data_IF_557778389866
#
_entry.id   IF_557778389866
#
_cell.length_a   1.000
_cell.length_b   1.000
_cell.length_c   1.000
_cell.angle_alpha   90.00
_cell.angle_beta   90.00
_cell.angle_gamma   90.00
#
_symmetry.space_group_name_H-M   'P 1'
#
loop_
_entity.id
_entity.type
_entity.pdbx_description
1 polymer ?
#
# COMPACT_ATOMS: atom_id res chain seq x y z
N UNK A 1 67.47 89.83 -32.71
CA UNK A 1 67.83 88.77 -33.84
C UNK A 1 67.36 88.71 -35.30
N UNK A 2 67.78 89.06 -36.07
CA UNK A 2 68.36 89.21 -36.93
C UNK A 2 68.11 90.83 -37.47
N UNK A 3 69.21 91.25 -37.35
CA UNK A 3 70.25 91.48 -39.06
C UNK A 3 69.87 91.24 -40.32
N UNK A 4 70.03 92.15 -41.34
CA UNK A 4 71.11 92.89 -41.31
C UNK A 4 70.73 93.50 -42.48
N UNK A 5 71.43 94.82 -42.93
CA UNK A 5 71.75 95.41 -44.06
C UNK A 5 71.50 95.51 -45.46
N UNK A 6 70.81 96.29 -46.46
CA UNK A 6 70.99 97.61 -46.84
C UNK A 6 71.67 97.76 -48.00
N UNK A 7 71.57 98.50 -48.98
CA UNK A 7 72.57 99.40 -49.99
C UNK A 7 72.11 100.37 -50.65
N UNK A 8 72.98 100.98 -50.45
CA UNK A 8 73.10 101.97 -51.12
C UNK A 8 73.80 102.47 -52.57
N UNK A 9 73.47 103.16 -53.33
CA UNK A 9 74.43 103.24 -54.78
C UNK A 9 74.32 104.83 -55.40
N UNK A 10 75.20 105.82 -55.26
CA UNK A 10 75.59 106.88 -55.75
C UNK A 10 76.87 106.74 -56.76
N UNK A 11 76.28 106.95 -57.61
CA UNK A 11 77.51 107.42 -58.57
C UNK A 11 77.17 108.59 -59.78
N UNK A 12 78.22 109.39 -60.14
CA UNK A 12 77.72 110.62 -60.60
C UNK A 12 79.14 110.93 -61.81
N UNK A 13 78.90 111.21 -63.10
CA UNK A 13 80.40 112.15 -63.68
C UNK A 13 79.70 113.15 -65.00
N UNK A 14 79.06 114.45 -64.46
CA UNK A 14 80.20 115.09 -65.39
C UNK A 14 81.17 115.51 -66.67
N UNK A 15 81.59 116.31 -66.49
CA UNK A 15 81.67 117.49 -68.26
C UNK A 15 80.94 117.71 -69.40
N UNK A 16 80.81 118.88 -70.26
CA UNK A 16 82.11 119.86 -69.68
C UNK A 16 81.39 121.30 -69.81
N UNK A 17 82.30 122.07 -69.35
CA UNK A 17 82.34 123.25 -70.21
C UNK A 17 83.30 123.83 -71.49
N UNK A 18 82.79 124.77 -72.26
CA UNK A 18 83.42 125.41 -72.85
C UNK A 18 83.24 126.19 -73.25
N UNK A 19 83.70 127.89 -72.68
CA UNK A 19 83.57 129.37 -73.22
C UNK A 19 84.84 130.18 -74.13
N UNK A 20 84.93 130.55 -74.52
CA UNK A 20 86.23 131.30 -74.56
C UNK A 20 85.79 132.82 -75.66
N UNK A 21 86.49 133.69 -74.64
CA UNK A 21 87.37 135.44 -75.25
C UNK A 21 87.55 135.47 -76.79
N UNK A 22 86.83 136.78 -76.05
CA UNK A 22 87.58 138.25 -76.43
C UNK A 22 87.82 138.80 -77.33
N UNK A 23 87.72 140.42 -78.28
CA UNK A 23 88.85 141.12 -78.67
C UNK A 23 88.92 140.94 -80.12
N UNK A 24 88.66 142.15 -81.19
CA UNK A 24 89.35 143.52 -81.42
C UNK A 24 88.95 144.50 -82.84
N UNK A 25 89.08 145.84 -82.38
CA UNK A 25 89.09 146.88 -83.78
C UNK A 25 88.48 146.82 -84.73
N UNK A 26 88.21 148.04 -84.89
CA UNK A 26 88.03 149.62 -85.68
C UNK A 26 87.94 148.86 -87.39
N UNK A 27 85.94 149.52 -87.45
CA UNK A 27 85.95 150.97 -88.81
C UNK A 27 86.52 150.33 -90.14
N UNK A 28 85.80 150.19 -91.24
CA UNK A 28 85.18 150.89 -91.76
C UNK A 28 84.02 150.85 -93.46
N UNK A 29 82.63 151.37 -93.39
CA UNK A 29 82.30 151.32 -95.16
C UNK A 29 82.10 149.62 -95.58
N UNK A 30 80.96 149.74 -95.87
CA UNK A 30 79.79 148.99 -96.39
C UNK A 30 80.80 148.88 -98.12
N UNK A 31 79.70 147.79 -98.77
CA UNK A 31 78.14 147.69 -98.65
C UNK A 31 77.85 146.58 -98.54
N UNK A 32 76.76 146.33 -97.50
CA UNK A 32 75.71 145.08 -97.41
C UNK A 32 75.20 144.87 -98.90
N UNK A 33 74.57 143.65 -98.98
CA UNK A 33 73.30 142.62 -99.65
C UNK A 33 73.32 141.25 -99.23
N UNK A 34 74.21 141.09 -99.03
CA UNK A 34 73.74 139.38 -99.70
C UNK A 34 73.84 138.50 -98.11
N UNK A 35 74.48 139.52 -96.89
CA UNK A 35 74.42 138.73 -95.68
C UNK A 35 73.01 138.45 -94.88
N UNK A 36 72.25 139.45 -95.44
CA UNK A 36 70.67 139.29 -94.81
C UNK A 36 69.96 138.26 -95.13
N UNK A 37 70.44 137.48 -96.71
CA UNK A 37 69.39 136.63 -97.55
C UNK A 37 69.64 135.16 -96.47
N UNK A 38 71.25 134.96 -96.05
CA UNK A 38 71.48 133.82 -95.08
C UNK A 38 70.94 134.00 -93.98
N UNK A 39 70.89 135.42 -93.41
CA UNK A 39 70.64 135.56 -92.45
C UNK A 39 68.81 135.17 -91.94
N UNK A 40 67.94 135.84 -93.04
CA UNK A 40 66.81 135.52 -93.19
C UNK A 40 66.61 133.77 -93.21
N UNK A 41 67.08 132.98 -94.06
CA UNK A 41 67.31 131.86 -94.44
C UNK A 41 68.22 130.72 -92.57
N UNK A 42 68.65 131.32 -92.24
CA UNK A 42 68.98 130.73 -90.56
C UNK A 42 68.07 130.90 -89.85
N UNK A 43 67.17 132.28 -89.97
CA UNK A 43 66.45 132.37 -89.05
C UNK A 43 64.68 131.72 -89.45
N UNK A 44 65.11 131.80 -90.39
CA UNK A 44 63.34 130.60 -90.68
C UNK A 44 63.92 129.22 -90.31
N UNK A 45 65.11 128.76 -90.83
CA UNK A 45 65.43 127.31 -90.37
C UNK A 45 65.30 127.30 -88.88
N UNK A 46 65.55 128.53 -87.77
CA UNK A 46 65.77 128.27 -86.64
C UNK A 46 64.16 128.51 -86.34
N UNK A 47 63.36 129.50 -86.62
CA UNK A 47 61.97 129.31 -86.48
C UNK A 47 61.21 127.70 -86.90
N UNK A 48 61.48 127.29 -87.73
CA UNK A 48 60.55 125.73 -87.73
C UNK A 48 61.44 124.89 -87.02
N UNK A 49 63.39 124.70 -86.68
CA UNK A 49 62.82 124.42 -85.58
C UNK A 49 62.84 124.46 -83.98
N UNK A 50 62.19 125.71 -83.56
CA UNK A 50 61.61 125.58 -82.90
C UNK A 50 60.05 125.53 -82.63
N UNK A 51 59.74 126.40 -83.79
CA UNK A 51 58.24 124.98 -84.31
C UNK A 51 57.82 124.10 -84.09
N UNK A 52 59.07 123.05 -84.78
CA UNK A 52 58.98 121.20 -84.50
C UNK A 52 59.48 120.82 -83.31
N UNK A 53 60.32 121.46 -82.52
CA UNK A 53 60.62 121.58 -80.88
C UNK A 53 59.23 121.84 -80.20
N UNK A 54 58.87 122.89 -80.33
CA UNK A 54 56.94 123.11 -79.83
C UNK A 54 56.01 122.15 -79.76
N UNK A 55 56.17 121.62 -81.23
CA UNK A 55 55.33 120.50 -81.39
C UNK A 55 55.22 119.65 -81.10
N UNK A 56 56.96 119.12 -80.66
CA UNK A 56 56.93 118.25 -79.98
C UNK A 56 57.47 117.63 -78.57
N UNK A 57 57.28 118.92 -77.95
CA UNK A 57 57.27 119.35 -76.60
C UNK A 57 56.08 119.10 -76.20
N UNK A 58 54.93 119.61 -77.18
CA UNK A 58 53.25 119.48 -76.68
C UNK A 58 53.11 118.25 -77.09
N UNK A 59 53.58 117.68 -78.08
CA UNK A 59 53.25 116.47 -78.21
C UNK A 59 53.61 115.20 -76.73
N UNK A 60 54.92 115.74 -76.71
CA UNK A 60 55.48 114.65 -75.17
C UNK A 60 54.64 115.05 -73.48
N UNK A 61 54.10 116.71 -73.87
CA UNK A 61 53.49 116.42 -72.83
C UNK A 61 51.88 115.62 -73.03
N UNK A 62 51.39 115.58 -73.78
CA UNK A 62 50.31 115.21 -74.06
C UNK A 62 50.46 113.33 -74.06
N UNK A 63 51.66 113.04 -74.57
CA UNK A 63 51.28 111.66 -74.14
C UNK A 63 52.10 111.32 -72.47
N UNK A 64 52.32 112.67 -71.43
CA UNK A 64 52.83 112.55 -70.38
C UNK A 64 51.41 112.36 -69.62
N UNK A 65 50.30 113.37 -70.13
CA UNK A 65 49.37 113.62 -69.69
C UNK A 65 48.05 112.82 -69.65
N UNK A 66 48.07 111.79 -70.45
CA UNK A 66 47.89 110.46 -71.00
C UNK A 66 48.49 109.00 -69.78
N UNK A 67 49.70 109.39 -70.18
CA UNK A 67 50.34 108.74 -69.15
C UNK A 67 50.36 108.69 -67.68
N UNK A 68 49.64 110.34 -67.25
CA UNK A 68 49.42 110.28 -65.40
C UNK A 68 47.92 109.89 -65.74
N UNK A 69 46.81 110.18 -66.18
CA UNK A 69 46.18 109.51 -66.84
C UNK A 69 45.72 108.42 -66.23
N UNK A 70 46.28 107.84 -67.44
CA UNK A 70 46.33 106.18 -67.34
C UNK A 70 47.05 105.39 -65.86
N UNK A 71 48.04 106.49 -65.26
CA UNK A 71 48.85 106.12 -63.88
C UNK A 71 47.37 106.43 -62.81
N UNK A 72 46.46 107.03 -62.95
CA UNK A 72 45.58 107.71 -62.58
C UNK A 72 44.23 106.56 -62.48
N UNK A 73 43.65 106.29 -63.67
CA UNK A 73 43.01 105.21 -63.49
C UNK A 73 43.22 104.07 -63.34
N UNK A 74 44.36 103.77 -63.53
CA UNK A 74 44.86 102.12 -63.08
C UNK A 74 45.20 102.42 -61.35
N UNK A 75 45.50 103.85 -60.42
CA UNK A 75 45.35 103.74 -58.79
C UNK A 75 44.05 103.89 -58.78
N UNK A 76 43.31 103.94 -59.21
CA UNK A 76 41.36 104.12 -59.32
C UNK A 76 41.06 102.40 -59.42
N UNK A 77 41.31 101.63 -60.44
CA UNK A 77 40.88 100.08 -60.53
C UNK A 77 42.12 99.45 -59.29
N UNK A 78 43.30 99.65 -58.95
CA UNK A 78 43.51 98.82 -57.89
C UNK A 78 42.99 99.24 -56.67
N UNK A 79 42.84 100.49 -56.38
CA UNK A 79 42.11 101.05 -55.43
C UNK A 79 40.40 100.04 -55.11
N UNK A 80 39.74 100.18 -55.94
CA UNK A 80 38.74 99.45 -56.55
C UNK A 80 38.57 98.21 -56.07
N UNK A 81 40.05 97.55 -56.82
CA UNK A 81 40.01 96.05 -56.46
C UNK A 81 39.86 95.79 -55.03
N UNK A 82 41.03 96.81 -54.41
CA UNK A 82 41.47 96.46 -53.40
C UNK A 82 40.33 96.50 -51.85
N UNK A 83 39.09 97.52 -52.15
CA UNK A 83 38.27 97.24 -51.56
C UNK A 83 36.97 96.37 -52.14
N UNK A 84 36.98 95.77 -52.97
CA UNK A 84 36.18 94.62 -53.34
C UNK A 84 36.78 93.37 -52.50
N UNK A 85 38.05 92.98 -52.63
CA UNK A 85 38.87 92.43 -52.09
C UNK A 85 38.83 92.18 -50.59
N UNK A 86 39.19 93.20 -49.56
CA UNK A 86 38.73 93.67 -48.53
C UNK A 86 37.64 93.24 -48.06
N UNK A 87 36.24 93.90 -49.03
CA UNK A 87 34.96 93.35 -48.40
C UNK A 87 35.00 92.13 -48.46
N UNK A 88 35.29 90.90 -49.44
CA UNK A 88 35.29 89.28 -49.64
C UNK A 88 35.78 89.13 -48.41
N UNK A 89 36.74 89.11 -47.55
CA UNK A 89 37.81 89.09 -46.61
C UNK A 89 37.20 89.44 -45.86
N UNK A 90 35.96 90.55 -45.28
CA UNK A 90 35.14 90.73 -44.53
C UNK A 90 33.77 89.42 -44.21
N UNK A 91 33.50 89.55 -45.74
CA UNK A 91 32.16 88.79 -45.09
C UNK A 91 32.93 87.13 -45.12
N UNK A 92 33.99 86.71 -45.49
CA UNK A 92 34.50 85.68 -45.14
C UNK A 92 35.18 85.08 -43.87
N UNK A 93 35.60 86.41 -43.18
CA UNK A 93 35.63 86.14 -41.85
C UNK A 93 34.10 86.23 -40.98
N UNK A 94 32.87 87.04 -41.13
CA UNK A 94 31.89 86.66 -40.73
C UNK A 94 31.12 85.34 -40.76
N UNK A 95 31.46 84.73 -42.17
CA UNK A 95 30.55 83.58 -42.01
C UNK A 95 31.74 82.91 -41.27
N UNK A 96 33.23 82.48 -41.06
CA UNK A 96 34.10 81.76 -40.54
C UNK A 96 33.95 82.05 -39.00
N UNK A 97 33.33 82.65 -38.34
CA UNK A 97 32.84 83.18 -37.21
C UNK A 97 31.52 82.86 -36.90
N UNK A 98 30.60 83.39 -37.47
CA UNK A 98 29.57 82.45 -37.45
C UNK A 98 29.43 80.75 -37.64
N UNK A 99 29.89 80.14 -38.62
CA UNK A 99 30.49 78.74 -38.41
C UNK A 99 30.84 78.43 -37.08
N UNK A 100 32.08 79.03 -36.33
CA UNK A 100 33.00 78.53 -35.35
C UNK A 100 31.90 78.67 -34.00
N UNK A 101 30.77 79.73 -34.48
CA UNK A 101 29.77 79.87 -33.21
C UNK A 101 28.66 79.06 -33.21
N UNK A 102 28.20 78.80 -34.37
CA UNK A 102 27.44 77.24 -34.73
C UNK A 102 27.91 76.10 -34.26
N UNK A 103 29.25 75.70 -34.43
CA UNK A 103 30.30 74.35 -34.02
C UNK A 103 30.19 74.91 -32.79
N UNK A 104 30.63 75.95 -31.76
CA UNK A 104 30.46 75.59 -30.44
C UNK A 104 28.99 75.33 -29.93
N UNK A 105 27.89 76.23 -30.71
CA UNK A 105 26.51 75.61 -30.21
C UNK A 105 26.13 74.24 -29.98
N UNK A 106 26.46 73.60 -31.31
CA UNK A 106 26.17 72.40 -31.53
C UNK A 106 27.02 71.54 -30.29
N UNK A 107 28.20 71.76 -30.57
CA UNK A 107 29.36 70.61 -29.13
C UNK A 107 28.53 71.16 -27.51
N UNK A 108 28.37 72.22 -27.53
CA UNK A 108 27.09 72.57 -25.87
C UNK A 108 26.67 71.17 -26.09
N UNK A 109 24.96 71.50 -27.06
CA UNK A 109 24.69 70.78 -27.19
C UNK A 109 24.80 69.31 -26.90
N UNK A 110 25.37 69.18 -27.77
CA UNK A 110 26.41 67.46 -28.01
C UNK A 110 26.94 66.96 -26.30
N UNK A 111 27.58 67.72 -25.20
CA UNK A 111 28.25 67.78 -24.35
C UNK A 111 27.37 67.55 -23.17
N UNK A 112 25.71 67.92 -23.33
CA UNK A 112 24.70 68.38 -22.76
C UNK A 112 24.02 67.12 -22.71
N UNK A 113 23.69 66.32 -24.26
CA UNK A 113 22.81 65.11 -24.27
C UNK A 113 23.58 63.84 -23.66
N UNK A 114 24.73 63.97 -23.96
CA UNK A 114 25.72 63.02 -23.76
C UNK A 114 25.55 62.50 -21.89
N UNK A 115 25.58 63.98 -21.39
CA UNK A 115 25.77 64.03 -19.99
C UNK A 115 24.28 63.14 -19.41
N UNK A 116 23.06 63.78 -19.78
CA UNK A 116 21.38 63.29 -19.96
C UNK A 116 21.51 61.78 -19.86
N UNK A 117 21.86 61.49 -21.19
CA UNK A 117 21.69 59.93 -21.53
C UNK A 117 22.41 59.45 -20.64
N UNK A 118 24.07 59.91 -19.68
CA UNK A 118 24.44 59.17 -18.84
C UNK A 118 23.91 58.83 -17.60
N UNK A 119 23.45 60.03 -16.89
CA UNK A 119 22.28 60.21 -16.07
C UNK A 119 20.97 59.28 -15.68
N UNK A 120 20.20 59.59 -17.32
CA UNK A 120 19.02 58.34 -17.43
C UNK A 120 20.06 56.79 -17.12
N UNK A 121 20.83 56.47 -17.86
CA UNK A 121 21.33 55.32 -17.75
C UNK A 121 21.98 54.78 -16.04
N UNK A 122 22.49 55.82 -15.37
CA UNK A 122 22.60 55.56 -14.09
C UNK A 122 21.25 55.21 -13.48
N UNK A 123 20.20 56.39 -13.60
CA UNK A 123 19.06 55.85 -13.28
C UNK A 123 18.10 54.84 -13.22
N UNK A 124 18.34 54.48 -14.50
CA UNK A 124 17.86 53.11 -15.02
C UNK A 124 18.51 51.94 -14.63
N UNK A 125 20.01 51.84 -14.65
CA UNK A 125 20.66 51.14 -13.66
C UNK A 125 20.20 50.50 -12.21
N UNK A 126 20.11 51.71 -11.36
CA UNK A 126 19.77 51.72 -10.10
C UNK A 126 18.34 51.17 -9.69
N UNK A 127 17.78 51.79 -10.58
CA UNK A 127 16.24 51.26 -10.80
C UNK A 127 16.00 49.41 -11.01
N UNK A 128 16.85 48.83 -11.99
CA UNK A 128 16.93 47.46 -12.15
C UNK A 128 17.56 47.03 -11.07
N UNK A 129 18.75 47.37 -10.40
CA UNK A 129 19.25 46.69 -9.63
C UNK A 129 17.88 47.03 -8.39
N UNK A 130 17.35 47.48 -7.51
CA UNK A 130 15.99 47.67 -6.90
C UNK A 130 14.84 46.78 -7.28
N UNK A 131 14.62 46.74 -8.49
CA UNK A 131 13.90 45.84 -9.15
C UNK A 131 14.28 44.60 -8.89
N UNK A 132 15.93 44.03 -9.27
CA UNK A 132 16.33 42.64 -8.75
C UNK A 132 16.21 42.24 -7.53
N UNK A 133 16.95 43.00 -6.16
CA UNK A 133 16.66 43.02 -5.00
C UNK A 133 15.72 42.76 -4.43
N UNK A 134 14.59 43.38 -5.02
CA UNK A 134 12.97 42.79 -4.70
C UNK A 134 12.53 41.67 -5.38
N UNK A 135 13.04 41.20 -6.63
CA UNK A 135 13.09 39.86 -7.24
C UNK A 135 13.25 38.75 -6.48
N UNK A 136 14.84 39.14 -5.47
CA UNK A 136 15.29 38.15 -4.76
C UNK A 136 15.04 37.82 -3.46
N UNK A 137 14.44 39.20 -2.56
CA UNK A 137 13.52 39.25 -1.93
C UNK A 137 12.60 37.59 -1.99
N UNK A 138 11.52 38.37 -2.52
CA UNK A 138 10.36 37.71 -3.04
C UNK A 138 10.48 36.20 -3.67
N UNK A 139 11.58 35.78 -4.15
CA UNK A 139 12.24 34.75 -4.30
C UNK A 139 12.96 33.57 -3.04
N UNK A 140 12.77 34.59 -2.20
CA UNK A 140 13.83 34.02 -0.49
C UNK A 140 12.44 33.84 0.20
N UNK A 141 11.85 34.37 0.19
CA UNK A 141 10.00 34.70 1.00
C UNK A 141 9.26 33.37 0.61
N UNK A 142 9.49 33.21 -0.85
CA UNK A 142 8.90 31.98 -1.59
C UNK A 142 9.14 30.56 -1.28
N UNK A 143 10.65 30.63 -1.38
CA UNK A 143 11.35 29.11 -0.71
C UNK A 143 11.20 29.10 0.29
N UNK A 144 11.08 30.01 1.51
CA UNK A 144 11.12 29.62 3.24
C UNK A 144 9.67 29.43 2.95
N UNK A 145 8.58 30.07 2.45
CA UNK A 145 6.82 28.98 2.57
C UNK A 145 6.96 28.04 1.71
N UNK A 146 7.49 27.78 0.46
CA UNK A 146 7.30 26.61 -0.09
C UNK A 146 8.12 25.50 1.02
N UNK A 147 9.37 25.49 1.81
CA UNK A 147 9.76 24.77 3.09
C UNK A 147 9.28 24.14 4.24
N UNK A 148 8.60 25.67 4.33
CA UNK A 148 7.03 25.44 5.36
C UNK A 148 5.99 24.53 5.43
N UNK A 149 5.63 24.95 3.86
CA UNK A 149 4.70 24.27 3.47
C UNK A 149 5.09 22.57 3.29
N UNK A 150 6.06 22.36 2.84
CA UNK A 150 6.69 20.98 2.79
C UNK A 150 6.63 20.32 4.28
N UNK A 151 7.21 21.09 5.15
CA UNK A 151 7.28 20.11 6.68
C UNK A 151 5.95 20.20 7.19
N UNK A 152 4.67 20.90 6.78
CA UNK A 152 3.33 20.57 7.04
C UNK A 152 2.78 19.67 6.42
N UNK A 153 2.99 19.02 5.29
CA UNK A 153 3.04 18.12 4.49
C UNK A 153 3.70 16.79 4.81
N UNK A 154 4.65 17.03 5.54
CA UNK A 154 5.33 15.56 6.30
C UNK A 154 4.62 15.57 7.78
N UNK A 155 4.10 16.34 8.61
CA UNK A 155 3.56 16.28 9.63
C UNK A 155 2.16 16.13 9.26
N UNK A 156 0.99 16.38 8.38
CA UNK A 156 0.59 15.76 8.26
C UNK A 156 0.22 14.05 7.53
N UNK A 157 1.37 14.18 6.79
CA UNK A 157 1.58 12.49 6.57
C UNK A 157 1.23 11.86 7.72
N UNK A 158 2.66 12.20 8.73
CA UNK A 158 2.82 11.03 9.75
C UNK A 158 1.38 11.41 10.85
N UNK A 159 0.10 12.35 11.15
CA UNK A 159 -0.82 12.22 11.81
C UNK A 159 -1.54 11.54 11.19
N UNK A 160 -1.68 11.00 9.52
CA UNK A 160 -2.37 10.54 8.75
C UNK A 160 -1.94 8.87 9.42
N UNK A 161 -0.45 8.57 9.39
CA UNK A 161 0.22 7.08 9.47
C UNK A 161 -0.53 6.46 11.14
N UNK A 162 -0.30 7.95 12.03
CA UNK A 162 -0.32 7.40 13.72
C UNK A 162 -1.78 7.33 13.89
N UNK A 163 -2.89 8.12 13.04
CA UNK A 163 -4.30 7.78 12.94
C UNK A 163 -4.73 6.54 12.41
N UNK A 164 -4.21 6.03 11.34
CA UNK A 164 -4.02 4.37 10.77
C UNK A 164 -3.69 3.63 11.79
N UNK A 165 -2.87 3.41 12.53
CA UNK A 165 -2.15 3.09 13.40
C UNK A 165 -3.13 2.70 14.45
N UNK A 166 -3.75 4.06 15.24
CA UNK A 166 -4.69 3.63 15.96
C UNK A 166 -5.87 3.48 15.79
N UNK A 167 -6.58 3.24 14.34
CA UNK A 167 -7.18 2.44 13.97
C UNK A 167 -7.42 1.23 13.94
N UNK A 168 -6.06 0.33 13.19
CA UNK A 168 -5.85 -0.75 13.39
C UNK A 168 -5.36 -1.56 15.05
N UNK A 169 -4.89 -0.67 15.95
CA UNK A 169 -4.77 -1.37 17.25
C UNK A 169 -6.41 -1.12 17.94
N UNK A 170 -7.10 -0.04 17.92
CA UNK A 170 -8.76 -0.09 18.52
C UNK A 170 -9.46 -1.56 17.88
N UNK A 171 -9.05 -2.04 16.68
CA UNK A 171 -9.91 -2.97 15.92
C UNK A 171 -9.07 -4.47 16.80
N UNK A 172 -8.00 -4.61 16.75
CA UNK A 172 -7.28 -5.71 17.01
C UNK A 172 -7.50 -5.53 18.95
N UNK A 173 -7.86 -4.49 19.40
CA UNK A 173 -8.23 -4.68 21.19
C UNK A 173 -9.24 -4.97 20.97
N UNK A 174 -10.55 -4.75 20.18
CA UNK A 174 -11.90 -5.00 19.90
C UNK A 174 -12.01 -6.58 19.84
N UNK A 175 -11.31 -7.21 18.76
CA UNK A 175 -11.48 -8.60 18.73
C UNK A 175 -10.78 -9.77 19.91
N UNK A 176 -9.41 -8.83 20.35
CA UNK A 176 -9.15 -9.42 21.83
C UNK A 176 -9.85 -9.24 22.76
N UNK A 177 -10.98 -8.09 22.97
CA UNK A 177 -11.60 -7.99 23.94
C UNK A 177 -12.89 -9.32 23.83
N UNK A 178 -13.36 -9.74 22.58
CA UNK A 178 -14.11 -10.42 21.97
C UNK A 178 -13.72 -11.91 22.41
N UNK A 179 -12.82 -12.40 22.10
CA UNK A 179 -12.14 -13.58 22.37
C UNK A 179 -11.93 -13.76 23.87
N UNK A 180 -11.53 -12.56 24.58
CA UNK A 180 -11.39 -12.78 26.00
C UNK A 180 -13.08 -13.14 26.74
N UNK A 181 -13.77 -12.83 26.17
CA UNK A 181 -15.63 -12.79 26.01
C UNK A 181 -15.54 -14.28 26.34
N UNK A 182 -15.37 -14.63 25.43
CA UNK A 182 -15.91 -16.07 24.93
C UNK A 182 -14.93 -16.93 25.86
N UNK A 183 -13.54 -16.66 25.93
CA UNK A 183 -12.73 -17.37 26.64
C UNK A 183 -13.21 -17.34 28.32
N UNK A 184 -14.14 -16.55 28.96
CA UNK A 184 -14.91 -16.28 30.25
C UNK A 184 -16.09 -17.09 29.96
N UNK A 185 -16.93 -17.05 29.28
CA UNK A 185 -18.23 -18.01 28.96
C UNK A 185 -18.08 -19.14 28.60
N UNK A 186 -16.62 -20.11 28.30
CA UNK A 186 -16.13 -20.99 28.45
C UNK A 186 -15.72 -21.92 29.50
N UNK A 187 -14.79 -20.62 30.31
CA UNK A 187 -14.35 -21.16 31.58
C UNK A 187 -15.80 -21.59 32.65
N UNK A 188 -16.72 -20.64 32.35
CA UNK A 188 -17.74 -20.16 33.14
C UNK A 188 -18.57 -22.08 32.82
N UNK A 189 -19.27 -22.35 31.84
CA UNK A 189 -19.49 -23.59 31.24
C UNK A 189 -18.79 -24.82 31.62
N UNK A 190 -17.31 -24.86 31.67
CA UNK A 190 -16.57 -25.56 32.59
C UNK A 190 -16.42 -25.38 33.83
N UNK A 191 -16.49 -24.24 34.59
CA UNK A 191 -16.74 -24.16 36.02
C UNK A 191 -18.13 -25.46 36.20
N UNK A 192 -19.30 -24.57 35.71
CA UNK A 192 -20.28 -25.33 36.09
C UNK A 192 -20.68 -26.88 35.93
N UNK A 193 -20.23 -27.55 34.49
CA UNK A 193 -19.82 -28.62 34.10
C UNK A 193 -19.22 -29.72 35.69
N UNK A 194 -18.16 -28.93 35.65
CA UNK A 194 -17.46 -29.74 36.74
C UNK A 194 -17.91 -29.36 38.19
N UNK A 195 -19.30 -28.26 38.68
CA UNK A 195 -20.05 -28.77 39.78
C UNK A 195 -20.79 -29.45 39.79
N UNK A 196 -21.38 -29.76 38.73
CA UNK A 196 -22.36 -31.23 38.42
C UNK A 196 -21.78 -32.29 38.47
N UNK A 197 -20.59 -32.81 37.93
CA UNK A 197 -19.66 -33.61 37.87
C UNK A 197 -19.23 -34.02 39.32
N UNK A 198 -18.79 -32.98 39.92
CA UNK A 198 -18.28 -33.37 41.46
C UNK A 198 -19.56 -33.88 42.46
N UNK A 199 -21.36 -33.01 42.08
CA UNK A 199 -22.25 -33.23 42.82
C UNK A 199 -22.39 -34.78 42.16
N UNK A 200 -22.46 -35.69 41.49
CA UNK A 200 -22.99 -36.34 40.64
C UNK A 200 -21.66 -37.22 41.13
N UNK A 201 -20.25 -37.58 41.63
CA UNK A 201 -19.43 -38.14 41.52
C UNK A 201 -19.74 -38.08 44.02
N UNK A 202 -20.15 -36.82 44.43
CA UNK A 202 -20.74 -37.02 45.86
C UNK A 202 -22.03 -37.66 46.07
N UNK A 203 -23.39 -38.05 45.07
CA UNK A 203 -23.93 -38.62 45.56
C UNK A 203 -23.94 -40.69 44.98
N UNK A 204 -22.90 -41.05 43.83
CA UNK A 204 -22.34 -42.15 43.51
C UNK A 204 -21.33 -42.73 45.00
N UNK A 205 -20.75 -41.92 45.67
CA UNK A 205 -20.09 -42.06 46.82
C UNK A 205 -20.70 -42.72 47.67
N UNK A 206 -22.57 -41.72 48.43
CA UNK A 206 -23.22 -42.27 48.57
C UNK A 206 -23.89 -43.62 48.63
N UNK A 207 -24.42 -43.10 47.94
CA UNK A 207 -25.08 -44.76 47.17
C UNK A 207 -23.86 -46.23 47.00
N UNK A 208 -23.16 -45.65 47.40
CA UNK A 208 -21.50 -47.11 47.10
C UNK A 208 -21.31 -47.10 48.66
N UNK A 209 -21.44 -46.34 49.56
CA UNK A 209 -21.37 -46.38 51.01
C UNK A 209 -22.54 -47.03 51.60
N UNK A 210 -23.51 -46.83 51.28
CA UNK A 210 -25.19 -47.37 51.60
C UNK A 210 -25.11 -48.72 50.63
N UNK A 211 -24.65 -49.34 49.83
CA UNK A 211 -24.55 -50.87 49.18
C UNK A 211 -23.13 -51.55 50.08
N UNK A 212 -22.35 -50.51 50.38
CA UNK A 212 -20.92 -51.23 51.19
C UNK A 212 -21.73 -51.90 52.81
N UNK A 213 -22.56 -51.01 53.46
CA UNK A 213 -23.54 -51.11 54.44
C UNK A 213 -24.50 -52.40 54.26
N UNK A 214 -24.94 -52.48 53.72
CA UNK A 214 -25.89 -53.19 53.56
C UNK A 214 -25.11 -54.54 53.20
N UNK A 215 -24.40 -54.62 52.40
CA UNK A 215 -23.35 -55.98 52.24
C UNK A 215 -22.83 -56.85 54.35
N UNK A 216 -22.05 -55.73 54.50
CA UNK A 216 -21.69 -55.51 55.30
C UNK A 216 -22.17 -56.41 56.61
N UNK A 217 -24.35 -55.76 56.60
CA UNK A 217 -25.15 -56.52 57.40
C UNK A 217 -25.35 -57.94 57.03
N UNK A 218 -25.96 -58.02 55.25
CA UNK A 218 -26.07 -59.36 55.14
C UNK A 218 -24.84 -60.47 55.45
N UNK A 219 -23.62 -59.97 54.97
CA UNK A 219 -22.19 -60.60 55.48
C UNK A 219 -22.62 -61.13 57.21
N UNK A 220 -22.99 -60.65 58.14
CA UNK A 220 -22.98 -60.72 59.40
C UNK A 220 -24.23 -62.01 59.53
N UNK A 221 -25.47 -61.56 58.97
CA UNK A 221 -26.43 -62.31 58.81
C UNK A 221 -26.21 -63.71 58.48
N UNK A 222 -25.21 -63.84 57.23
CA UNK A 222 -24.73 -65.17 56.41
C UNK A 222 -23.69 -65.88 57.71
N UNK A 223 -22.77 -64.74 57.93
CA UNK A 223 -22.08 -65.67 59.06
C UNK A 223 -22.67 -66.15 60.49
N UNK A 224 -24.03 -65.37 60.72
CA UNK A 224 -24.30 -66.57 62.37
C UNK A 224 -25.04 -67.41 61.56
N UNK A 225 -25.71 -67.17 60.29
CA UNK A 225 -26.63 -68.36 60.07
C UNK A 225 -25.76 -69.19 59.51
N UNK A 226 -24.55 -69.54 58.99
CA UNK A 226 -23.42 -71.01 59.40
C UNK A 226 -23.25 -70.76 60.42
N UNK A 227 -22.94 -70.23 61.35
CA UNK A 227 -22.55 -70.71 62.61
C UNK A 227 -23.77 -71.51 63.27
N UNK A 228 -25.01 -70.83 62.86
CA UNK A 228 -26.27 -71.71 63.22
C UNK A 228 -26.34 -72.88 62.73
N UNK A 229 -26.31 -73.12 61.53
CA UNK A 229 -26.61 -74.24 60.65
C UNK A 229 -24.93 -75.49 60.95
N UNK A 230 -24.04 -75.14 61.64
CA UNK A 230 -22.58 -75.71 61.98
C UNK A 230 -23.27 -76.27 63.61
N UNK A 231 -23.99 -75.44 64.32
CA UNK A 231 -24.28 -75.92 65.67
C UNK A 231 -25.59 -77.19 65.18
N UNK A 232 -26.81 -76.93 64.39
CA UNK A 232 -27.38 -77.72 64.51
C UNK A 232 -27.02 -79.02 63.22
N UNK A 233 -26.04 -79.01 62.86
CA UNK A 233 -25.09 -80.18 62.15
C UNK A 233 -24.25 -80.89 63.08
N UNK A 234 -23.87 -79.96 64.35
CA UNK A 234 -23.19 -81.16 65.51
C UNK A 234 -24.07 -81.67 66.01
N UNK A 235 -25.42 -81.27 66.65
CA UNK A 235 -26.41 -81.81 67.26
C UNK A 235 -26.98 -83.11 66.71
N UNK A 236 -27.33 -82.67 64.92
CA UNK A 236 -27.48 -83.70 64.30
C UNK A 236 -26.71 -85.06 64.13
N UNK A 237 -25.47 -84.84 64.33
CA UNK A 237 -24.64 -85.73 64.04
C UNK A 237 -24.57 -86.56 65.52
N UNK A 238 -24.45 -85.90 66.23
CA UNK A 238 -24.48 -86.19 68.14
C UNK A 238 -26.39 -87.02 68.35
N UNK A 239 -26.99 -86.37 67.70
CA UNK A 239 -28.35 -87.36 67.87
C UNK A 239 -28.65 -88.65 66.82
N UNK A 240 -27.67 -88.80 65.89
CA UNK A 240 -27.55 -89.68 64.84
C UNK A 240 -26.30 -90.82 65.91
N UNK A 241 -25.42 -90.98 66.28
CA UNK A 241 -24.57 -91.19 67.01
C UNK A 241 -24.85 -91.95 68.73
N UNK A 242 -25.96 -90.81 69.33
CA UNK A 242 -26.67 -91.16 70.44
C UNK A 242 -28.08 -92.84 69.93
N UNK A 243 -28.34 -92.54 68.43
CA UNK A 243 -29.34 -93.17 68.00
C UNK A 243 -28.67 -95.16 67.76
N UNK A 244 -27.03 -94.26 66.84
CA UNK A 244 -26.53 -95.73 66.91
C UNK A 244 -26.31 -96.62 68.20
N UNK A 245 -25.65 -95.93 68.85
CA UNK A 245 -25.62 -96.47 70.37
C UNK A 245 -26.89 -97.35 70.84
N UNK A 246 -27.86 -96.63 70.84
CA UNK A 246 -29.01 -96.93 71.36
C UNK A 246 -29.62 -98.47 70.86
N UNK A 247 -29.44 -98.16 69.09
CA UNK A 247 -29.93 -99.56 68.33
C UNK A 247 -28.78 -100.27 68.02
N UNK A 248 -27.88 -100.43 68.44
CA UNK A 248 -26.14 -101.42 68.44
C UNK A 248 -27.17 -102.15 70.26
N UNK A 249 -27.22 -101.26 71.24
CA UNK A 249 -27.64 -101.82 72.45
C UNK A 249 -28.76 -102.92 72.24
N UNK A 250 -29.74 -102.34 71.46
CA UNK A 250 -31.00 -103.18 71.53
C UNK A 250 -31.14 -104.25 70.43
N UNK A 251 -30.29 -104.16 69.64
CA UNK A 251 -29.45 -105.57 68.69
C UNK A 251 -28.98 -106.57 69.44
N UNK A 252 -28.08 -105.59 70.95
CA UNK A 252 -27.36 -106.57 71.31
C UNK A 252 -28.15 -107.30 72.88
N UNK A 253 -29.04 -107.01 73.29
CA UNK A 253 -30.43 -107.28 73.70
C UNK A 253 -30.97 -108.21 73.16
N UNK A 254 -31.88 -108.26 72.13
CA UNK A 254 -32.34 -109.12 71.19
C UNK A 254 -31.43 -110.03 70.65
N UNK A 255 -30.36 -110.55 70.53
CA UNK A 255 -29.63 -111.65 69.54
C UNK A 255 -29.70 -112.96 71.04
N UNK A 256 -29.21 -112.43 72.39
CA UNK A 256 -29.49 -113.12 73.67
C UNK A 256 -30.78 -113.87 74.09
N UNK A 257 -31.96 -113.57 73.14
CA UNK A 257 -33.48 -114.13 73.98
C UNK A 257 -33.70 -115.29 72.69
N UNK A 258 -33.33 -115.06 71.43
CA UNK A 258 -34.21 -116.21 70.57
C UNK A 258 -33.79 -117.43 69.95
N UNK A 259 -33.15 -117.93 70.87
CA UNK A 259 -32.76 -119.38 70.77
C UNK A 259 -32.03 -120.47 71.80
N UNK A 260 -33.06 -120.11 73.30
CA UNK A 260 -33.75 -120.72 73.75
C UNK A 260 -35.15 -121.52 74.64
N UNK A 261 -35.49 -122.11 74.07
CA UNK A 261 -36.50 -122.70 74.52
C UNK A 261 -36.19 -123.63 75.66
N UNK A 262 -36.68 -123.52 76.73
CA UNK A 262 -36.45 -124.57 77.64
C UNK A 262 -36.42 -125.85 77.62
N UNK A 263 -35.14 -126.56 77.64
CA UNK A 263 -34.62 -127.86 78.13
C UNK A 263 -36.20 -129.03 78.55
N UNK A 264 -36.57 -128.59 79.81
CA UNK A 264 -37.60 -129.11 80.58
C UNK A 264 -38.87 -129.26 79.61
N UNK A 265 -39.04 -128.20 79.12
CA UNK A 265 -40.62 -127.89 78.22
C UNK A 265 -40.60 -128.82 77.26
N UNK A 266 -39.43 -129.34 76.38
CA UNK A 266 -38.83 -129.87 75.52
C UNK A 266 -39.17 -131.23 75.96
N UNK A 267 -38.39 -132.07 76.91
CA UNK A 267 -38.57 -132.88 77.94
C UNK A 267 -39.95 -132.91 78.07
N UNK A 268 -40.77 -132.54 78.91
CA UNK A 268 -41.85 -132.33 79.11
C UNK A 268 -42.72 -133.12 78.23
N UNK A 269 -43.01 -132.16 76.61
CA UNK A 269 -43.58 -132.88 75.79
C UNK A 269 -43.17 -134.02 75.03
N UNK A 270 -42.41 -134.56 75.17
CA UNK A 270 -41.57 -135.60 74.43
C UNK A 270 -42.48 -137.05 75.84
N UNK A 271 -42.08 -136.73 76.74
CA UNK A 271 -42.91 -137.37 77.84
C UNK A 271 -44.44 -137.67 77.73
N UNK A 272 -45.19 -136.17 77.40
CA UNK A 272 -46.84 -136.77 77.17
C UNK A 272 -46.77 -137.14 76.27
N UNK A 273 -46.09 -137.25 75.13
CA UNK A 273 -46.33 -137.79 73.80
C UNK A 273 -46.06 -138.98 73.56
N UNK A 274 -45.74 -139.73 74.53
CA UNK A 274 -45.39 -141.14 74.60
C UNK A 274 -46.35 -141.04 75.83
N UNK A 275 -46.65 -140.89 76.87
CA UNK A 275 -47.28 -141.18 77.91
C UNK A 275 -48.86 -141.32 77.71
N UNK A 276 -49.25 -140.33 77.09
CA UNK A 276 -50.98 -140.30 75.98
C UNK A 276 -50.62 -140.67 74.49
N UNK A 277 -50.24 -141.96 74.39
CA UNK A 277 -50.52 -143.39 73.36
C UNK A 277 -50.44 -142.33 71.78
N UNK A 278 -49.21 -141.76 71.68
CA UNK A 278 -49.10 -140.75 70.66
C UNK A 278 -50.06 -139.72 69.92
N UNK A 279 -50.48 -139.29 71.22
CA UNK A 279 -51.69 -137.93 70.78
C UNK A 279 -51.51 -137.11 70.18
N UNK A 280 -51.85 -136.32 68.72
CA UNK A 280 -51.17 -135.91 67.66
C UNK A 280 -51.63 -134.27 68.06
N UNK A 281 -52.23 -134.11 69.43
CA UNK A 281 -52.25 -132.55 69.67
C UNK A 281 -50.89 -132.20 70.54
N UNK A 282 -50.30 -133.33 71.31
CA UNK A 282 -48.70 -133.01 71.75
C UNK A 282 -48.02 -132.51 70.77
N UNK A 283 -48.09 -133.46 69.12
CA UNK A 283 -47.34 -133.67 67.83
C UNK A 283 -47.49 -131.67 67.24
N UNK A 284 -48.60 -131.54 67.69
CA UNK A 284 -48.89 -130.26 66.66
C UNK A 284 -48.35 -129.12 67.72
N UNK A 285 -48.35 -129.12 68.99
CA UNK A 285 -47.94 -128.50 70.06
C UNK A 285 -46.47 -128.62 70.15
N UNK A 286 -45.84 -129.82 69.88
CA UNK A 286 -43.99 -129.60 69.47
C UNK A 286 -43.70 -128.74 68.19
N UNK A 287 -44.54 -129.36 67.50
CA UNK A 287 -44.29 -128.47 65.62
C UNK A 287 -44.17 -127.53 66.12
N UNK A 288 -44.94 -126.71 66.72
CA UNK A 288 -45.58 -125.09 66.84
C UNK A 288 -44.31 -124.83 68.07
N UNK A 289 -44.21 -124.93 69.61
CA UNK A 289 -43.21 -124.28 70.15
C UNK A 289 -41.48 -125.06 69.32
N UNK A 290 -41.12 -125.95 68.48
CA UNK A 290 -39.37 -126.00 68.29
C UNK A 290 -39.21 -125.42 67.11
N UNK A 291 -40.46 -124.61 66.77
CA UNK A 291 -40.29 -123.84 64.87
C UNK A 291 -39.86 -125.06 64.26
N UNK A 292 -40.66 -126.44 64.02
CA UNK A 292 -40.26 -127.71 63.12
C UNK A 292 -40.31 -127.02 61.72
N UNK A 293 -39.26 -127.32 60.81
CA UNK A 293 -39.65 -127.07 58.94
C UNK A 293 -40.61 -127.79 58.83
N UNK A 294 -41.00 -127.60 57.32
CA UNK A 294 -42.01 -128.46 56.55
C UNK A 294 -41.83 -129.53 56.34
N UNK A 295 -40.62 -129.79 55.85
CA UNK A 295 -39.43 -131.17 56.13
C UNK A 295 -39.97 -131.96 56.74
N UNK A 296 -39.55 -131.69 57.98
CA UNK A 296 -39.12 -132.24 59.32
C UNK A 296 -40.76 -132.78 59.56
N UNK A 297 -42.06 -131.57 59.67
CA UNK A 297 -43.17 -131.55 59.77
C UNK A 297 -43.53 -133.44 59.08
N UNK A 298 -42.87 -133.28 58.17
CA UNK A 298 -43.26 -134.68 56.91
C UNK A 298 -43.07 -135.76 57.36
N UNK A 299 -41.51 -136.12 57.82
CA UNK A 299 -40.75 -136.56 58.97
C UNK A 299 -41.42 -137.44 59.62
N UNK A 300 -42.10 -136.50 60.63
CA UNK A 300 -43.02 -137.22 61.60
C UNK A 300 -44.25 -137.18 61.48
N UNK A 301 -45.00 -137.66 60.50
CA UNK A 301 -46.05 -138.23 60.14
C UNK A 301 -47.58 -136.95 59.74
N UNK A 302 -47.10 -135.77 59.86
CA UNK A 302 -47.72 -134.76 60.48
C UNK A 302 -48.44 -133.51 58.67
N UNK A 303 -48.75 -134.80 57.70
CA UNK A 303 -48.80 -134.41 55.97
C UNK A 303 -49.77 -133.50 56.00
N UNK A 304 -49.92 -132.92 55.13
CA UNK A 304 -51.34 -131.99 54.31
C UNK A 304 -51.96 -131.23 55.70
N UNK A 305 -52.30 -129.57 55.00
CA UNK A 305 -53.00 -128.52 54.38
C UNK A 305 -52.44 -127.25 54.41
N UNK A 306 -52.82 -126.43 53.18
CA UNK A 306 -52.83 -125.08 52.62
C UNK A 306 -51.60 -124.22 53.44
N UNK A 307 -51.32 -123.04 52.44
CA UNK A 307 -51.59 -122.57 51.84
C UNK A 307 -52.06 -120.98 51.74
N UNK A 308 -51.78 -119.64 51.52
CA UNK A 308 -51.83 -118.73 50.68
C UNK A 308 -51.66 -117.43 51.16
N UNK A 309 -51.39 -116.28 50.34
CA UNK A 309 -51.95 -114.82 50.70
C UNK A 309 -51.35 -113.85 51.62
N UNK A 310 -51.28 -112.55 51.70
CA UNK A 310 -50.77 -111.58 50.60
C UNK A 310 -51.54 -110.48 50.86
N UNK A 311 -50.90 -109.01 50.03
CA UNK A 311 -51.34 -107.70 49.96
C UNK A 311 -51.67 -106.76 50.78
N UNK A 312 -51.98 -105.00 50.87
CA UNK A 312 -52.14 -104.65 50.09
C UNK A 312 -51.96 -102.81 50.41
N UNK A 313 -51.91 -102.11 49.62
CA UNK A 313 -52.10 -100.48 49.68
C UNK A 313 -50.98 -99.60 50.56
N UNK A 314 -51.55 -98.24 50.78
CA UNK A 314 -51.71 -97.37 49.86
C UNK A 314 -50.92 -96.08 49.80
N UNK A 315 -50.52 -95.08 48.85
CA UNK A 315 -51.92 -93.78 47.98
C UNK A 315 -51.81 -92.75 48.57
N UNK A 316 -51.93 -91.21 47.95
CA UNK A 316 -52.48 -90.17 48.25
C UNK A 316 -52.06 -88.81 48.72
N UNK A 317 -51.93 -87.73 47.45
CA UNK A 317 -51.15 -86.17 48.21
C UNK A 317 -50.90 -85.33 46.86
N UNK A 318 -51.36 -84.72 46.42
CA UNK A 318 -51.45 -83.60 45.76
C UNK A 318 -52.26 -82.05 45.59
N UNK A 319 -52.12 -81.45 44.48
CA UNK A 319 -51.57 -80.78 43.93
C UNK A 319 -50.89 -79.04 44.24
N UNK A 320 -50.58 -78.89 43.12
CA UNK A 320 -49.88 -77.25 43.09
C UNK A 320 -49.22 -76.69 41.96
N UNK A 321 -49.23 -75.88 40.97
CA UNK A 321 -48.87 -75.52 39.73
C UNK A 321 -48.80 -74.39 39.18
N UNK A 322 -47.99 -73.86 38.30
CA UNK A 322 -47.88 -72.98 36.45
C UNK A 322 -46.44 -72.89 36.50
N UNK A 323 -46.21 -73.49 35.16
CA UNK A 323 -46.92 -72.93 33.94
C UNK A 323 -47.33 -71.15 33.86
N UNK A 324 -47.38 -70.81 32.63
CA UNK A 324 -46.12 -71.09 31.39
C UNK A 324 -46.52 -70.85 30.11
N UNK A 325 -46.50 -70.21 29.31
CA UNK A 325 -46.22 -70.20 27.61
C UNK A 325 -47.48 -69.39 27.17
N UNK A 326 -47.51 -68.52 25.79
CA UNK A 326 -48.24 -68.25 25.00
C UNK A 326 -47.90 -68.15 23.23
N UNK A 327 -47.67 -68.31 22.64
CA UNK A 327 -47.47 -68.35 20.82
C UNK A 327 -48.09 -67.61 20.28
N UNK A 328 -47.68 -67.38 18.52
CA UNK A 328 -48.69 -66.50 17.53
C UNK A 328 -48.97 -65.52 17.43
N UNK A 329 -49.03 -64.36 16.36
CA UNK A 329 -48.92 -65.06 15.05
C UNK A 329 -49.50 -64.75 13.70
N UNK A 330 -48.94 -63.40 12.72
CA UNK A 330 -49.50 -63.48 11.49
C UNK A 330 -48.21 -63.34 10.84
N UNK A 331 -48.35 -63.08 9.17
CA UNK A 331 -47.95 -62.97 7.99
C UNK A 331 -48.36 -62.31 7.00
N UNK A 332 -47.25 -61.48 6.05
CA UNK A 332 -47.16 -61.83 5.09
C UNK A 332 -45.39 -61.14 4.42
N UNK A 333 -45.42 -61.87 2.98
CA UNK A 333 -44.14 -61.88 2.04
C UNK A 333 -43.32 -61.05 1.47
N UNK A 334 -42.61 -60.63 1.10
CA UNK A 334 -41.25 -61.29 1.14
C UNK A 334 -40.10 -60.38 0.17
N UNK A 335 -38.89 -60.21 0.72
CA UNK A 335 -37.74 -60.55 -0.28
C UNK A 335 -36.71 -60.46 0.83
N UNK A 336 -35.53 -61.69 0.51
CA UNK A 336 -34.19 -61.65 0.53
C UNK A 336 -33.06 -60.57 1.37
N UNK A 337 -33.24 -60.66 2.52
CA UNK A 337 -31.58 -61.49 3.47
C UNK A 337 -31.73 -61.58 4.84
N UNK A 338 -31.26 -62.45 5.37
CA UNK A 338 -31.09 -62.85 6.80
C UNK A 338 -29.71 -62.13 6.97
N UNK A 339 -29.68 -61.43 7.93
CA UNK A 339 -28.29 -61.51 9.14
C UNK A 339 -28.63 -62.71 9.98
N UNK A 340 -26.88 -63.19 10.34
CA UNK A 340 -27.49 -64.19 11.77
C UNK A 340 -27.14 -63.58 12.75
N UNK A 341 -27.72 -64.53 13.84
CA UNK A 341 -28.08 -64.12 15.57
C UNK A 341 -26.65 -63.49 16.13
N UNK A 342 -25.55 -63.37 15.89
CA UNK A 342 -24.16 -62.76 16.63
C UNK A 342 -23.83 -61.83 15.99
N UNK A 343 -24.66 -60.77 15.47
CA UNK A 343 -24.10 -59.34 15.07
C UNK A 343 -25.00 -58.93 17.10
N UNK A 344 -23.49 -57.96 17.35
CA UNK A 344 -23.19 -57.70 18.16
C UNK A 344 -24.29 -56.25 18.35
N UNK A 345 -24.49 -55.85 19.46
CA UNK A 345 -25.16 -54.32 19.68
C UNK A 345 -24.97 -53.20 19.35
N UNK A 346 -23.11 -53.64 19.14
CA UNK A 346 -22.44 -52.37 18.84
C UNK A 346 -21.96 -53.01 17.57
N UNK A 347 -22.57 -53.48 16.54
CA UNK A 347 -22.59 -53.66 15.22
C UNK A 347 -23.81 -53.15 14.35
N UNK A 348 -25.24 -53.58 15.22
CA UNK A 348 -26.32 -52.92 15.38
C UNK A 348 -26.17 -51.01 15.10
N UNK A 349 -25.71 -50.40 16.19
CA UNK A 349 -25.31 -49.62 16.14
C UNK A 349 -24.53 -48.99 15.43
N UNK A 350 -23.52 -49.54 14.88
CA UNK A 350 -22.66 -48.85 13.78
C UNK A 350 -23.84 -48.60 12.14
N UNK A 351 -24.42 -49.75 12.54
CA UNK A 351 -25.33 -49.85 10.99
C UNK A 351 -26.02 -48.72 11.04
N UNK A 352 -26.74 -48.39 12.30
CA UNK A 352 -27.55 -47.25 12.59
C UNK A 352 -27.18 -46.23 12.05
N UNK A 353 -25.75 -45.86 12.86
CA UNK A 353 -25.04 -44.48 12.60
C UNK A 353 -24.81 -44.56 11.04
N UNK A 354 -24.26 -45.30 10.00
CA UNK A 354 -23.99 -45.73 8.68
C UNK A 354 -25.30 -45.10 8.22
N UNK A 355 -26.31 -45.49 8.86
CA UNK A 355 -27.75 -45.82 7.73
C UNK A 355 -28.50 -44.34 8.09
N UNK A 356 -27.89 -43.76 9.34
CA UNK A 356 -28.75 -41.90 9.70
C UNK A 356 -27.95 -41.30 8.82
N UNK A 357 -26.24 -41.72 8.48
CA UNK A 357 -25.37 -40.78 7.82
C UNK A 357 -25.59 -40.67 6.22
N UNK A 358 -26.36 -42.37 5.82
CA UNK A 358 -26.24 -42.44 4.34
C UNK A 358 -27.89 -41.89 4.09
N UNK A 359 -29.25 -41.59 5.22
CA UNK A 359 -30.12 -40.96 4.90
C UNK A 359 -30.28 -39.70 5.08
N UNK A 360 -29.31 -38.97 5.69
CA UNK A 360 -28.82 -37.48 5.53
C UNK A 360 -28.73 -37.38 4.31
N UNK A 361 -27.20 -38.18 4.05
CA UNK A 361 -26.81 -37.42 2.35
C UNK A 361 -27.62 -37.42 1.63
N UNK A 362 -28.64 -38.88 2.04
CA UNK A 362 -29.70 -38.95 0.57
C UNK A 362 -30.97 -37.57 0.68
N UNK A 363 -31.23 -37.09 2.04
CA UNK A 363 -31.72 -36.51 2.61
C UNK A 363 -31.44 -35.01 1.63
N UNK A 364 -29.95 -34.84 1.57
CA UNK A 364 -29.11 -33.15 1.39
C UNK A 364 -29.02 -33.38 0.07
N UNK A 365 -28.81 -34.31 -0.71
CA UNK A 365 -28.45 -34.85 -2.43
C UNK A 365 -29.90 -34.76 -2.98
N UNK A 366 -31.17 -34.85 -1.82
CA UNK A 366 -32.38 -34.91 -2.91
C UNK A 366 -33.13 -33.18 -3.00
N UNK A 367 -32.42 -33.00 -1.60
CA UNK A 367 -32.94 -31.41 -1.34
C UNK A 367 -31.97 -30.44 -2.76
N UNK A 368 -30.69 -30.59 -2.67
CA UNK A 368 -29.62 -30.69 -4.05
C UNK A 368 -30.10 -30.21 -5.10
N UNK A 369 -30.88 -31.71 -5.41
CA UNK A 369 -31.39 -31.89 -6.85
C UNK A 369 -32.65 -31.23 -7.11
N UNK A 370 -33.83 -30.87 -5.75
CA UNK A 370 -34.73 -29.88 -6.01
C UNK A 370 -34.25 -28.66 -6.12
N UNK A 371 -33.20 -27.97 -5.44
CA UNK A 371 -32.90 -26.54 -5.95
C UNK A 371 -32.66 -26.52 -7.25
N UNK A 372 -31.99 -26.85 -7.72
CA UNK A 372 -31.33 -27.46 -9.30
C UNK A 372 -32.56 -27.33 -10.40
N UNK A 373 -33.37 -28.07 -9.99
CA UNK A 373 -34.72 -28.51 -10.92
C UNK A 373 -35.35 -27.13 -10.95
N UNK A 374 -35.35 -25.63 -10.06
CA UNK A 374 -36.20 -25.14 -9.80
C UNK A 374 -36.02 -23.40 -10.49
N UNK A 375 -34.91 -23.38 -10.90
CA UNK A 375 -34.02 -21.80 -11.63
C UNK A 375 -34.09 -21.92 -13.60
N UNK A 376 -35.03 -23.04 -13.83
CA UNK A 376 -34.96 -22.87 -15.72
C UNK A 376 -36.31 -22.77 -16.39
N UNK A 377 -37.11 -21.95 -15.84
CA UNK A 377 -37.85 -21.54 -17.42
C UNK A 377 -37.72 -19.85 -17.17
N UNK A 378 -37.75 -19.59 -18.13
CA UNK A 378 -38.37 -18.24 -19.70
C UNK A 378 -36.30 -17.54 -19.42
N UNK A 379 -35.88 -18.19 -20.33
CA UNK A 379 -34.98 -17.48 -21.53
C UNK A 379 -35.32 -15.85 -21.82
N UNK A 380 -35.01 -14.91 -22.53
CA UNK A 380 -33.97 -15.16 -23.67
C UNK A 380 -32.42 -14.48 -23.80
N UNK A 381 -31.21 -14.20 -24.27
CA UNK A 381 -31.02 -14.79 -25.68
C UNK A 381 -29.21 -14.52 -25.74
N UNK A 382 -29.22 -15.16 -26.52
CA UNK A 382 -27.28 -15.21 -27.10
C UNK A 382 -27.10 -14.77 -28.38
N UNK A 383 -26.32 -14.05 -28.89
CA UNK A 383 -25.07 -15.11 -29.65
C UNK A 383 -23.38 -14.59 -29.54
N UNK A 384 -22.55 -16.08 -28.78
CA UNK A 384 -21.82 -16.55 -28.90
C UNK A 384 -20.41 -15.90 -30.18
N UNK A 385 -19.56 -15.96 -29.87
CA UNK A 385 -18.13 -16.93 -30.42
C UNK A 385 -17.15 -17.05 -29.58
N UNK A 386 -16.86 -18.63 -28.85
CA UNK A 386 -15.59 -19.31 -29.71
C UNK A 386 -14.34 -18.85 -29.21
N UNK A 387 -13.16 -19.66 -28.48
CA UNK A 387 -13.19 -21.12 -28.50
C UNK A 387 -12.16 -21.57 -27.07
N UNK A 388 -12.29 -22.84 -26.78
CA UNK A 388 -11.69 -23.55 -25.68
C UNK A 388 -9.67 -23.35 -26.09
N UNK A 389 -8.64 -24.15 -25.25
CA UNK A 389 -8.87 -24.88 -24.09
C UNK A 389 -8.16 -24.97 -22.59
N UNK A 390 -8.54 -25.82 -22.15
CA UNK A 390 -7.87 -26.49 -20.98
C UNK A 390 -7.35 -25.60 -19.54
N UNK A 391 -7.54 -25.60 -18.70
CA UNK A 391 -7.27 -25.69 -16.99
C UNK A 391 -5.66 -26.56 -16.79
N UNK A 392 -5.26 -26.16 -15.35
CA UNK A 392 -5.35 -25.22 -14.60
C UNK A 392 -3.85 -24.75 -14.03
N UNK A 393 -3.79 -23.53 -13.49
CA UNK A 393 -3.02 -23.28 -12.37
C UNK A 393 -3.02 -21.90 -12.08
N UNK A 394 -2.56 -21.36 -10.32
CA UNK A 394 -2.06 -20.19 -10.16
C UNK A 394 -3.24 -19.18 -9.92
N UNK A 395 -3.05 -18.39 -9.09
CA UNK A 395 -3.60 -16.95 -8.23
C UNK A 395 -2.90 -15.74 -8.45
N UNK A 396 -3.73 -14.53 -9.64
CA UNK A 396 -2.90 -13.22 -9.18
C UNK A 396 -4.12 -12.38 -8.76
N UNK A 397 -3.76 -11.83 -7.71
CA UNK A 397 -4.73 -10.28 -7.45
C UNK A 397 -3.95 -9.21 -8.05
N UNK A 398 -4.60 -8.70 -9.07
CA UNK A 398 -3.80 -7.26 -9.17
C UNK A 398 -5.14 -6.18 -9.37
N UNK A 399 -4.86 -5.05 -9.07
CA UNK A 399 -5.66 -3.56 -9.09
C UNK A 399 -6.20 -3.03 -10.12
N UNK A 400 -7.27 -2.58 -10.21
CA UNK A 400 -7.96 -1.68 -10.91
C UNK A 400 -9.48 -0.98 -9.40
N UNK A 401 -9.36 0.04 -9.07
CA UNK A 401 -9.10 1.26 -9.59
C UNK A 401 -10.50 1.85 -10.35
N UNK A 402 -11.37 2.45 -9.66
CA UNK A 402 -12.49 3.42 -10.04
C UNK A 402 -12.72 4.89 -9.66
N UNK A 403 -13.21 5.65 -10.61
CA UNK A 403 -13.70 7.30 -10.44
C UNK A 403 -14.58 7.73 -11.08
N UNK A 404 -14.97 8.78 -9.92
CA UNK A 404 -16.52 9.12 -10.19
C UNK A 404 -15.95 10.68 -10.43
N UNK A 405 -16.47 10.92 -11.64
CA UNK A 405 -16.83 12.41 -12.04
C UNK A 405 -17.87 13.31 -11.30
N UNK A 406 -18.08 13.99 -10.33
CA UNK A 406 -19.10 14.81 -10.02
C UNK A 406 -18.93 16.09 -9.90
N UNK A 407 -19.59 17.10 -11.14
CA UNK A 407 -19.83 18.13 -11.24
C UNK A 407 -20.32 19.10 -12.20
N UNK A 408 -21.43 19.82 -11.04
CA UNK A 408 -22.52 21.05 -11.35
C UNK A 408 -22.72 21.86 -10.34
N UNK A 409 -22.51 23.22 -10.17
CA UNK A 409 -23.43 23.82 -9.70
C UNK A 409 -23.87 23.91 -8.00
N UNK A 410 -22.70 24.87 -7.09
CA UNK A 410 -23.54 26.07 -6.66
C UNK A 410 -22.60 27.13 -6.73
N UNK A 411 -23.49 28.12 -7.21
CA UNK A 411 -22.44 29.58 -7.30
C UNK A 411 -23.67 30.37 -6.50
N UNK A 412 -23.25 31.26 -4.94
CA UNK A 412 -23.26 32.78 -4.70
C UNK A 412 -22.15 32.96 -4.24
N UNK A 413 -22.29 34.60 -4.28
CA UNK A 413 -22.03 35.22 -3.44
C UNK A 413 -21.60 35.69 -2.21
N UNK A 414 -19.92 35.82 -2.19
CA UNK A 414 -19.77 37.07 -1.40
C UNK A 414 -18.37 37.93 -2.26
N UNK A 415 -18.72 39.22 -1.64
CA UNK A 415 -17.38 39.91 -2.37
C UNK A 415 -16.61 40.34 -1.98
N UNK A 416 -14.77 40.58 -2.80
CA UNK A 416 -13.86 41.59 -2.59
C UNK A 416 -14.12 43.03 -3.19
N UNK A 417 -14.03 44.14 -2.21
CA UNK A 417 -13.70 45.20 -3.34
C UNK A 417 -12.24 46.02 -3.40
N UNK A 418 -12.23 45.67 -4.47
CA UNK A 418 -10.88 47.32 -4.88
C UNK A 418 -11.09 46.92 -6.69
N UNK A 419 -10.59 48.27 -6.86
CA UNK A 419 -10.89 48.54 -8.68
C UNK A 419 -9.22 48.57 -9.33
N UNK A 420 -9.35 47.18 -10.07
CA UNK A 420 -8.29 47.52 -11.20
C UNK A 420 -8.24 48.49 -12.43
N UNK A 421 -7.12 49.80 -12.17
CA UNK A 421 -7.25 50.50 -13.45
C UNK A 421 -6.47 50.10 -14.66
N UNK A 422 -6.68 50.01 -15.52
CA UNK A 422 -5.81 50.06 -16.75
C UNK A 422 -5.99 50.91 -18.14
N UNK A 423 -5.68 51.67 -18.62
CA UNK A 423 -5.65 52.27 -20.10
C UNK A 423 -5.27 51.15 -21.20
N UNK A 424 -5.49 51.56 -22.35
CA UNK A 424 -5.57 51.19 -23.43
C UNK A 424 -4.07 50.69 -23.77
N UNK A 425 -3.58 49.65 -24.99
CA UNK A 425 -2.78 49.66 -25.44
C UNK A 425 -2.84 50.66 -26.62
N UNK A 426 -2.44 51.66 -27.45
CA UNK A 426 -1.96 51.84 -28.67
C UNK A 426 -1.27 51.41 -29.31
N UNK A 427 -2.02 50.71 -30.69
CA UNK A 427 -0.77 50.32 -31.85
C UNK A 427 0.06 51.53 -32.14
N UNK A 428 0.99 51.23 -32.07
CA UNK A 428 2.02 51.92 -33.00
C UNK A 428 2.87 51.09 -34.04
N UNK A 429 2.97 51.44 -35.16
CA UNK A 429 3.81 50.58 -35.63
C UNK A 429 5.33 50.82 -36.29
N UNK A 430 5.77 49.77 -36.27
CA UNK A 430 7.89 50.08 -36.74
C UNK A 430 8.76 49.19 -37.35
N UNK A 431 7.78 48.60 -38.56
CA UNK A 431 8.98 48.56 -40.21
C UNK A 431 9.89 49.52 -40.02
N UNK A 432 10.87 48.80 -40.79
CA UNK A 432 12.24 49.30 -41.76
C UNK A 432 13.11 49.88 -40.42
N UNK A 433 14.37 48.73 -41.18
CA UNK A 433 16.02 49.34 -41.51
C UNK A 433 16.63 48.96 -39.91
N UNK A 434 17.37 48.27 -40.07
CA UNK A 434 19.20 48.05 -40.01
C UNK A 434 19.49 47.23 -40.61
N UNK A 435 20.37 47.91 -41.75
CA UNK A 435 21.08 47.11 -42.59
C UNK A 435 22.37 45.99 -42.10
N UNK A 436 22.72 45.54 -43.61
CA UNK A 436 24.00 44.48 -43.35
C UNK A 436 25.06 45.40 -42.12
N UNK A 437 25.77 44.35 -41.54
CA UNK A 437 27.03 44.57 -41.35
C UNK A 437 27.51 43.05 -41.86
N UNK A 438 28.25 42.83 -42.98
CA UNK A 438 29.08 41.94 -43.59
C UNK A 438 30.44 41.89 -44.18
N UNK A 439 31.37 41.87 -43.04
CA UNK A 439 32.75 41.93 -43.56
C UNK A 439 34.09 40.85 -43.16
N UNK A 440 34.02 39.79 -43.16
CA UNK A 440 35.21 39.08 -42.89
C UNK A 440 35.84 39.03 -41.64
N UNK A 441 36.09 37.73 -40.78
CA UNK A 441 37.55 37.37 -40.45
C UNK A 441 37.59 35.79 -41.28
N UNK A 442 38.25 35.44 -41.91
CA UNK A 442 39.14 33.97 -42.05
C UNK A 442 40.05 34.03 -41.81
N UNK A 443 40.45 33.21 -41.03
CA UNK A 443 42.13 32.83 -40.45
C UNK A 443 41.80 31.16 -40.34
N UNK A 444 42.35 30.76 -41.48
CA UNK A 444 43.21 29.37 -41.19
C UNK A 444 44.11 29.19 -40.13
N UNK A 445 44.01 27.80 -39.78
CA UNK A 445 45.23 27.07 -39.08
C UNK A 445 44.54 25.91 -38.55
N UNK A 446 45.32 24.95 -39.33
CA UNK A 446 45.00 23.58 -38.53
C UNK A 446 45.95 23.43 -37.40
N UNK A 447 45.16 21.87 -36.58
CA UNK A 447 45.84 21.92 -35.10
C UNK A 447 45.12 20.61 -34.35
#
# INVERSE_FOLDING_TARGET
MTSTAGKKGDEAFDTQNEEPDWHNTNVLVIPTLKVKEEMSLTIHTLEEALKETRKERDKTLHQLDRLKQHLLDKEQEDSEKMDEDTKMIEELRANCEYQKNHILQLERALKQEIAKREDIKKLTNDELQKSNEIIHDLKQKLTSCMSALESKNIELVNLQTALGQYYAESEAKERLGRDLASAREELSKVSESLKVANQQLELSIKEKEEIAAKLSQSERILAEGRHSMQKLEEDNSRLRRALEQSMTTLNRMSLDSDNYVDRRIVIKLLVTYFQRNHSKEVLDLMVRMLGFSEEDKQRIGFAQHAAGKGVVRGVLGLPGRLVGGILGGHSQETSTKMPSENQSFADLWVDFLLKETEERERRESAEASRVSSNTQEKSTTSPSTSNASNLPLFIPQQTKHLALQNKANYSNTLTPNSRPCRLHPLRINRNEICSQDRLQDTRISAG
#
